data_IF_794156792807
#
_entry.id   IF_794156792807
#
_cell.length_a   1.000
_cell.length_b   1.000
_cell.length_c   1.000
_cell.angle_alpha   90.00
_cell.angle_beta   90.00
_cell.angle_gamma   90.00
#
_symmetry.space_group_name_H-M   'P 1'
#
loop_
_entity.id
_entity.type
_entity.pdbx_description
1 polymer ?
#
# COMPACT_ATOMS: atom_id res chain seq x y z
N UNK A 1 -16.90 -14.68 -18.97
CA UNK A 1 -15.78 -14.80 -20.43
C UNK A 1 -16.06 -13.26 -21.33
N UNK A 2 -16.88 -13.05 -21.39
CA UNK A 2 -17.50 -11.53 -21.48
C UNK A 2 -17.06 -10.50 -20.53
N UNK A 3 -17.21 -10.12 -19.49
CA UNK A 3 -16.83 -9.34 -18.35
C UNK A 3 -15.05 -9.00 -18.70
N UNK A 4 -14.12 -10.27 -18.68
CA UNK A 4 -12.92 -10.22 -18.90
C UNK A 4 -12.35 -9.34 -20.38
N UNK A 5 -12.98 -10.17 -21.77
CA UNK A 5 -13.00 -9.33 -22.70
C UNK A 5 -12.83 -8.14 -22.76
N UNK A 6 -13.94 -8.07 -22.04
CA UNK A 6 -14.41 -6.54 -21.80
C UNK A 6 -13.18 -5.57 -21.33
N UNK A 7 -12.74 -6.04 -20.40
CA UNK A 7 -12.05 -4.98 -19.16
C UNK A 7 -10.25 -5.38 -20.06
N UNK A 8 -10.04 -6.47 -21.00
CA UNK A 8 -9.09 -6.55 -21.79
C UNK A 8 -9.00 -5.39 -22.49
N UNK A 9 -10.42 -4.72 -23.36
CA UNK A 9 -10.26 -4.02 -24.19
C UNK A 9 -9.26 -2.72 -23.67
N UNK A 10 -8.35 -2.72 -24.55
CA UNK A 10 -6.75 -1.64 -24.62
C UNK A 10 -7.36 -0.06 -23.72
N UNK A 11 -8.60 0.41 -24.28
CA UNK A 11 -9.26 1.50 -23.71
C UNK A 11 -9.24 1.54 -21.99
N UNK A 12 -9.64 0.49 -21.64
CA UNK A 12 -10.08 -0.13 -19.97
C UNK A 12 -9.25 -0.83 -19.51
N UNK A 13 -8.14 -1.63 -20.27
CA UNK A 13 -6.96 -1.72 -19.31
C UNK A 13 -5.68 -1.29 -19.33
N UNK A 14 -5.59 -0.20 -19.92
CA UNK A 14 -4.60 0.94 -19.54
C UNK A 14 -4.57 1.94 -18.29
N UNK A 15 -5.58 2.69 -18.57
CA UNK A 15 -5.78 3.35 -17.44
C UNK A 15 -6.29 2.69 -16.09
N UNK A 16 -7.04 1.24 -16.29
CA UNK A 16 -7.19 0.65 -14.57
C UNK A 16 -5.60 -0.10 -14.40
N UNK A 17 -4.70 -0.32 -15.45
CA UNK A 17 -3.19 -0.32 -15.03
C UNK A 17 -2.49 0.88 -14.11
N UNK A 18 -2.99 1.20 -14.53
CA UNK A 18 -2.11 3.09 -14.11
C UNK A 18 -2.64 3.24 -12.76
N UNK A 19 -4.14 2.99 -12.38
CA UNK A 19 -5.22 3.77 -11.34
C UNK A 19 -4.21 2.35 -10.26
N UNK A 20 -4.19 0.76 -10.20
CA UNK A 20 -3.61 0.16 -9.91
C UNK A 20 -2.39 -0.20 -9.31
N UNK A 21 -1.60 0.81 -10.02
CA UNK A 21 -0.06 1.53 -9.95
C UNK A 21 -0.13 2.17 -8.60
N UNK A 22 -0.90 2.91 -9.16
CA UNK A 22 -1.13 4.02 -7.82
C UNK A 22 -1.71 3.85 -6.42
N UNK A 23 -2.91 3.27 -7.07
CA UNK A 23 -3.78 2.48 -5.88
C UNK A 23 -2.36 1.39 -4.92
N UNK A 24 -1.50 0.70 -5.61
CA UNK A 24 -0.56 -0.15 -4.94
C UNK A 24 0.59 0.63 -4.33
N UNK A 25 1.34 1.62 -4.75
CA UNK A 25 2.03 2.38 -4.60
C UNK A 25 1.69 3.22 -3.43
N UNK A 26 0.86 3.95 -3.09
CA UNK A 26 -0.42 4.36 -1.52
C UNK A 26 -0.08 3.22 -1.11
N UNK A 27 -0.94 2.27 -0.92
CA UNK A 27 -1.12 0.98 0.08
C UNK A 27 0.14 0.56 0.78
N UNK A 28 1.11 0.42 0.18
CA UNK A 28 2.62 0.23 0.52
C UNK A 28 3.26 0.67 1.53
N UNK A 29 3.00 1.97 0.92
CA UNK A 29 3.85 3.04 1.94
C UNK A 29 3.14 3.52 2.89
N UNK A 30 1.71 3.60 3.15
CA UNK A 30 0.91 3.54 3.96
C UNK A 30 0.93 2.41 4.93
N UNK A 31 0.83 1.06 4.29
CA UNK A 31 1.65 -0.40 5.85
C UNK A 31 2.77 0.39 5.60
N UNK A 32 3.87 0.32 5.73
CA UNK A 32 4.78 0.66 5.75
C UNK A 32 5.26 1.97 7.11
N UNK A 33 4.48 2.64 7.06
CA UNK A 33 4.46 3.77 8.13
C UNK A 33 3.37 3.23 9.21
N UNK A 34 2.61 3.11 8.98
CA UNK A 34 1.69 1.77 9.82
C UNK A 34 2.57 1.00 10.79
N UNK A 35 2.99 0.37 10.28
CA UNK A 35 4.44 -0.94 10.82
C UNK A 35 5.42 0.01 12.10
N UNK A 36 5.60 0.79 11.28
CA UNK A 36 7.09 1.78 11.99
C UNK A 36 6.10 2.67 13.05
N UNK A 37 5.26 2.85 13.07
CA UNK A 37 4.23 3.72 13.57
C UNK A 37 3.99 2.56 15.21
N UNK A 38 3.40 1.94 14.99
CA UNK A 38 3.45 0.25 15.74
C UNK A 38 4.54 0.09 16.64
N UNK A 39 5.48 -0.04 16.01
CA UNK A 39 6.97 -0.37 16.46
C UNK A 39 7.21 0.76 17.51
N UNK A 40 7.17 1.82 16.78
CA UNK A 40 7.52 2.64 17.94
C UNK A 40 6.66 2.98 18.86
N UNK A 41 5.12 2.88 18.91
CA UNK A 41 4.65 2.73 20.01
C UNK A 41 4.95 1.24 21.00
N UNK A 42 5.18 0.47 20.50
CA UNK A 42 5.64 -0.51 21.47
C UNK A 42 6.81 -0.54 22.20
N UNK A 43 7.91 0.11 21.45
CA UNK A 43 9.04 0.54 22.58
C UNK A 43 8.89 1.63 23.48
N UNK A 44 7.87 2.77 23.31
CA UNK A 44 7.36 3.47 24.57
C UNK A 44 6.75 2.91 25.20
N UNK A 45 6.15 1.73 24.65
CA UNK A 45 5.28 0.82 25.88
C UNK A 45 6.13 0.25 26.91
N UNK A 46 7.60 -0.22 25.99
CA UNK A 46 8.14 -1.07 26.82
C UNK A 46 9.36 0.25 27.72
N UNK A 47 8.95 1.17 27.48
CA UNK A 47 10.30 1.98 28.19
C UNK A 47 11.51 2.14 27.73
N UNK A 48 11.62 1.72 25.80
CA UNK A 48 12.81 2.04 25.41
C UNK A 48 12.80 3.39 24.81
N UNK A 49 14.20 3.94 24.18
CA UNK A 49 13.81 4.84 23.33
C UNK A 49 13.43 4.65 21.64
N UNK A 50 12.36 4.97 21.15
CA UNK A 50 11.95 4.61 20.06
C UNK A 50 12.73 4.96 18.67
N UNK A 51 13.30 6.00 18.27
CA UNK A 51 14.44 6.30 17.65
C UNK A 51 15.84 5.78 17.67
N UNK A 52 15.92 4.99 18.57
CA UNK A 52 17.58 4.01 18.82
C UNK A 52 17.39 2.91 17.97
N UNK A 53 17.91 2.88 16.85
CA UNK A 53 18.23 1.71 15.47
C UNK A 53 18.88 0.36 16.66
#
# INVERSE_FOLDING_TARGET
MEFIEYLAKPQIIGPLIGLTAVVGWVIVTVAKRYFEHQERMEKIRMGMDPDIE
#
